data_IF_100622362313
#
_entry.id   IF_100622362313
#
_cell.length_a   1.000
_cell.length_b   1.000
_cell.length_c   1.000
_cell.angle_alpha   90.00
_cell.angle_beta   90.00
_cell.angle_gamma   90.00
#
_symmetry.space_group_name_H-M   'P 1'
#
loop_
_entity.id
_entity.type
_entity.pdbx_description
1 polymer ?
#
# COMPACT_ATOMS: atom_id res chain seq x y z
N UNK A 1 2.28 6.25 -13.73
CA UNK A 1 0.48 6.22 -12.47
C UNK A 1 -0.70 7.13 -13.21
N UNK A 2 -1.20 5.67 -13.69
CA UNK A 2 -2.77 5.95 -14.17
C UNK A 2 -3.45 6.66 -13.41
N UNK A 3 -4.60 7.16 -13.97
CA UNK A 3 -5.90 8.04 -13.07
C UNK A 3 -6.57 6.79 -11.66
N UNK A 4 -6.75 6.06 -11.78
CA UNK A 4 -6.84 5.12 -10.64
C UNK A 4 -5.68 5.23 -9.70
N UNK A 5 -4.80 4.91 -9.76
CA UNK A 5 -4.01 5.01 -9.21
C UNK A 5 -3.69 6.28 -8.10
N UNK A 6 -3.86 7.60 -8.97
CA UNK A 6 -3.65 8.70 -8.67
C UNK A 6 -5.01 8.83 -7.70
N UNK A 7 -5.92 8.36 -7.61
CA UNK A 7 -7.65 9.01 -7.23
C UNK A 7 -7.39 7.90 -5.80
N UNK A 8 -6.72 6.72 -5.95
CA UNK A 8 -6.81 5.91 -4.98
C UNK A 8 -5.38 6.42 -3.82
N UNK A 9 -4.17 6.78 -4.39
CA UNK A 9 -3.65 7.60 -3.46
C UNK A 9 -3.97 8.97 -2.48
N UNK A 10 -4.65 9.66 -3.21
CA UNK A 10 -5.65 11.10 -2.61
C UNK A 10 -6.59 10.32 -1.81
N UNK A 11 -6.91 8.91 -1.97
CA UNK A 11 -7.59 8.86 -0.90
C UNK A 11 -7.34 8.37 0.27
N UNK A 12 -6.26 7.36 0.33
CA UNK A 12 -5.31 6.77 1.47
C UNK A 12 -4.35 8.50 1.88
N UNK A 13 -4.54 9.56 1.11
CA UNK A 13 -3.86 10.70 2.16
C UNK A 13 -4.75 11.25 2.45
N UNK A 14 -6.29 11.28 2.11
CA UNK A 14 -7.07 11.99 2.70
C UNK A 14 -7.08 10.83 4.28
N UNK A 15 -7.62 9.77 3.86
CA UNK A 15 -7.72 8.73 5.00
C UNK A 15 -6.83 9.22 6.14
N UNK A 16 -5.31 9.21 6.25
CA UNK A 16 -3.96 9.51 6.65
C UNK A 16 -4.36 10.72 7.37
N UNK A 17 -4.57 12.00 6.62
CA UNK A 17 -5.23 13.03 6.84
C UNK A 17 -5.89 13.22 8.18
N UNK A 18 -7.11 12.21 8.00
CA UNK A 18 -8.16 12.57 9.03
C UNK A 18 -8.59 11.50 9.70
N UNK A 19 -7.28 10.75 10.25
CA UNK A 19 -7.49 9.54 10.73
C UNK A 19 -7.19 9.85 12.38
N UNK A 20 -8.16 9.47 13.11
CA UNK A 20 -7.22 9.16 14.73
C UNK A 20 -6.15 8.91 15.26
N UNK A 21 -5.41 9.35 16.42
CA UNK A 21 -4.47 8.91 16.57
C UNK A 21 -4.27 7.81 17.03
N UNK A 22 -5.53 6.81 17.49
CA UNK A 22 -5.01 5.36 17.19
C UNK A 22 -5.11 4.54 15.91
N UNK A 23 -5.88 5.60 15.19
CA UNK A 23 -5.71 4.68 13.60
C UNK A 23 -4.20 4.89 13.07
N UNK A 24 -3.56 6.25 13.27
CA UNK A 24 -2.42 6.86 12.50
C UNK A 24 -1.57 5.62 13.26
N UNK A 25 -1.52 5.60 14.43
CA UNK A 25 -0.57 4.74 15.36
C UNK A 25 -0.34 3.41 14.29
N UNK A 26 -1.53 2.76 13.41
CA UNK A 26 -1.90 1.41 13.47
C UNK A 26 -0.90 1.47 12.12
N UNK A 27 -1.24 2.52 11.52
CA UNK A 27 -0.64 2.98 10.31
C UNK A 27 0.95 2.77 9.94
N UNK A 28 0.96 3.80 10.99
CA UNK A 28 2.45 3.98 11.26
C UNK A 28 3.38 2.69 11.46
N UNK A 29 2.51 1.43 12.19
CA UNK A 29 3.03 0.18 12.94
C UNK A 29 3.18 -0.83 11.22
N UNK A 30 1.80 -0.66 10.94
CA UNK A 30 2.17 -1.60 9.00
C UNK A 30 3.38 -0.46 8.31
N UNK A 31 3.41 0.31 8.34
CA UNK A 31 4.52 1.06 7.34
C UNK A 31 5.69 0.48 7.52
N UNK A 32 5.94 1.05 8.80
CA UNK A 32 7.29 0.30 9.39
C UNK A 32 7.99 -1.01 9.21
N UNK A 33 6.44 -1.98 9.38
CA UNK A 33 6.75 -3.66 9.37
C UNK A 33 6.81 -3.78 7.49
N UNK A 34 6.12 -2.83 6.79
CA UNK A 34 6.58 -2.84 5.11
C UNK A 34 7.49 -2.69 4.67
N UNK A 35 8.37 -2.23 5.21
CA UNK A 35 9.50 -1.21 4.63
C UNK A 35 10.86 -2.22 5.06
N UNK A 36 10.55 -2.76 6.61
CA UNK A 36 11.12 -4.12 6.78
C UNK A 36 11.41 -4.93 5.93
N UNK A 37 10.11 -5.55 5.46
CA UNK A 37 9.50 -6.23 4.26
C UNK A 37 9.97 -6.15 2.55
N UNK A 38 10.72 -5.13 2.76
CA UNK A 38 11.03 -4.41 1.55
C UNK A 38 9.71 -4.39 0.21
N UNK A 39 9.04 -3.69 1.08
CA UNK A 39 7.79 -3.99 0.46
C UNK A 39 7.04 -2.49 0.58
N UNK A 40 6.67 -1.43 -0.19
CA UNK A 40 5.75 -0.39 -0.94
C UNK A 40 4.52 -0.61 0.20
N UNK A 41 4.13 0.32 1.43
CA UNK A 41 3.15 0.84 1.78
C UNK A 41 1.70 0.60 0.91
N UNK A 42 1.72 1.42 -0.32
CA UNK A 42 0.39 1.31 -0.84
C UNK A 42 0.40 0.20 -1.36
N UNK A 43 1.47 -0.51 -1.87
CA UNK A 43 0.97 -1.66 -2.37
C UNK A 43 0.54 -2.77 -1.16
N UNK A 44 0.91 -2.63 -0.09
CA UNK A 44 0.18 -3.91 0.96
C UNK A 44 -0.99 -3.15 1.40
N UNK A 45 -1.20 -1.80 1.28
CA UNK A 45 -2.89 -1.08 1.90
C UNK A 45 -3.73 -1.53 0.56
N UNK A 46 -3.21 -1.65 -0.50
CA UNK A 46 -4.29 -1.80 -1.68
C UNK A 46 -4.39 -3.65 -1.94
N UNK A 47 -3.43 -4.33 -1.38
CA UNK A 47 -3.88 -5.62 -1.09
C UNK A 47 -4.61 -6.11 0.25
N UNK A 48 -4.29 -5.26 1.05
CA UNK A 48 -5.79 -5.70 2.31
C UNK A 48 -6.50 -5.12 2.40
N UNK A 49 -6.79 -3.89 1.77
CA UNK A 49 -8.08 -3.35 1.48
C UNK A 49 -8.79 -4.21 0.24
N UNK A 50 -9.03 -5.34 0.09
CA UNK A 50 -9.87 -5.64 -1.46
C UNK A 50 -10.73 -4.84 -2.29
N UNK A 51 -11.36 -4.12 -1.66
CA UNK A 51 -12.65 -3.28 -2.16
C UNK A 51 -11.56 -2.42 -2.98
N UNK A 52 -10.42 -1.73 -2.61
CA UNK A 52 -9.72 -0.73 -3.62
C UNK A 52 -8.34 -1.34 -4.52
N UNK A 53 -8.68 -2.46 -4.86
CA UNK A 53 -7.65 -3.16 -5.88
C UNK A 53 -7.76 -2.58 -7.03
N UNK A 54 -6.51 -1.36 -6.91
CA UNK A 54 -6.15 -1.37 -8.28
C UNK A 54 -5.15 -2.43 -8.90
N UNK A 55 -5.54 -2.76 -9.81
CA UNK A 55 -4.15 -3.39 -10.29
C UNK A 55 -3.24 -2.78 -10.87
N UNK A 56 -2.38 -2.56 -10.20
CA UNK A 56 -1.26 -2.51 -11.43
C UNK A 56 -1.00 -3.65 -11.68
N UNK A 57 -0.84 -3.94 -12.97
CA UNK A 57 -0.07 -4.29 -13.88
C UNK A 57 1.42 -4.25 -13.31
N UNK A 58 2.01 -4.40 -12.42
CA UNK A 58 3.60 -4.32 -12.55
C UNK A 58 4.03 -5.87 -12.33
N UNK A 59 5.28 -6.03 -13.05
CA UNK A 59 5.35 -7.66 -12.87
C UNK A 59 5.62 -7.98 -11.62
N UNK A 60 5.05 -8.85 -10.94
CA UNK A 60 5.51 -9.51 -9.47
C UNK A 60 6.54 -10.02 -9.75
N UNK A 61 7.76 -9.12 -9.47
CA UNK A 61 9.09 -9.93 -9.37
C UNK A 61 9.27 -11.29 -8.74
N UNK A 62 8.90 -12.24 -10.06
CA UNK A 62 9.11 -13.85 -9.66
C UNK A 62 10.33 -13.74 -8.99
N UNK A 63 10.86 -13.69 -7.47
CA UNK A 63 12.13 -14.72 -7.59
C UNK A 63 12.68 -15.93 -8.22
N UNK A 64 13.24 -15.70 -8.95
CA UNK A 64 14.03 -16.99 -9.83
C UNK A 64 14.78 -17.38 -9.11
N UNK A 65 14.56 -18.30 -8.29
CA UNK A 65 15.24 -19.80 -7.40
C UNK A 65 16.32 -20.05 -9.10
N UNK A 66 17.17 -19.97 -8.64
CA UNK A 66 18.51 -20.53 -9.35
C UNK A 66 18.97 -21.58 -8.68
N UNK A 67 18.60 -22.79 -9.67
CA UNK A 67 19.03 -23.74 -9.40
C UNK A 67 20.43 -23.94 -9.16
#
# INVERSE_FOLDING_TARGET
MTLAERKFMKGLDNLILTASDSQLKKLQELDLRTQLEGSNFYDIFSKHNKKLAITSNAPSTEKKKRK
#
